data_IF_062174288023
#
_entry.id   IF_062174288023
#
_cell.length_a   1.000
_cell.length_b   1.000
_cell.length_c   1.000
_cell.angle_alpha   90.00
_cell.angle_beta   90.00
_cell.angle_gamma   90.00
#
_symmetry.space_group_name_H-M   'P 1'
#
loop_
_entity.id
_entity.type
_entity.pdbx_description
1 polymer ?
#
# COMPACT_ATOMS: atom_id res chain seq x y z
N UNK A 1 24.35 -2.74 5.64
CA UNK A 1 23.03 -2.08 6.51
C UNK A 1 23.21 -1.49 7.57
N UNK A 2 22.62 -0.34 7.69
CA UNK A 2 22.18 0.48 8.66
C UNK A 2 21.14 1.19 8.72
N UNK A 3 21.06 1.30 10.05
CA UNK A 3 19.57 1.84 10.71
C UNK A 3 18.68 0.68 11.02
N UNK A 4 17.19 1.29 11.72
CA UNK A 4 16.04 0.36 12.31
C UNK A 4 15.34 0.77 11.12
N UNK A 5 14.64 -0.58 11.08
CA UNK A 5 13.81 -0.80 10.24
C UNK A 5 12.28 -1.37 10.81
N UNK A 6 10.93 -0.95 11.03
CA UNK A 6 10.09 -1.23 11.66
C UNK A 6 9.17 -2.06 10.19
N UNK A 7 8.54 -3.29 10.30
CA UNK A 7 7.57 -4.20 9.22
C UNK A 7 6.10 -4.22 10.11
N UNK A 8 5.58 -3.62 9.73
CA UNK A 8 3.70 -3.66 10.08
C UNK A 8 3.04 -4.73 8.98
N UNK A 9 3.13 -6.15 8.74
CA UNK A 9 3.01 -6.63 7.75
C UNK A 9 1.20 -6.91 7.46
N UNK A 10 0.33 -6.08 8.38
CA UNK A 10 -0.99 -6.11 8.66
C UNK A 10 -1.28 -4.89 9.61
N UNK A 11 -1.27 -3.65 9.31
CA UNK A 11 -1.53 -2.58 10.01
C UNK A 11 -2.98 -3.08 10.90
N UNK A 12 -3.82 -3.38 10.10
CA UNK A 12 -5.08 -3.73 10.80
C UNK A 12 -5.67 -5.41 10.87
N UNK A 13 -5.16 -5.89 12.12
CA UNK A 13 -5.43 -7.60 11.69
C UNK A 13 -6.64 -8.08 11.78
N UNK A 14 -7.75 -7.09 12.18
CA UNK A 14 -9.21 -7.09 11.91
C UNK A 14 -9.77 -6.40 10.56
N UNK A 15 -9.45 -6.33 9.96
CA UNK A 15 -9.65 -6.12 8.70
C UNK A 15 -9.26 -7.10 7.89
N UNK A 16 -8.13 -7.53 8.13
CA UNK A 16 -8.08 -8.74 6.82
C UNK A 16 -8.79 -10.09 7.08
N UNK A 17 -9.28 -10.28 8.53
CA UNK A 17 -10.51 -11.28 8.48
C UNK A 17 -11.75 -11.20 7.92
N UNK A 18 -12.13 -9.99 6.71
CA UNK A 18 -13.18 -10.29 6.01
C UNK A 18 -12.98 -9.70 4.79
N UNK A 19 -13.54 -9.79 4.02
CA UNK A 19 -13.80 -9.04 2.67
C UNK A 19 -14.56 -8.01 2.61
N UNK A 20 -14.74 -7.16 1.65
CA UNK A 20 -15.91 -5.90 1.55
C UNK A 20 -17.01 -6.75 0.93
N UNK A 21 -17.82 -6.17 2.06
CA UNK A 21 -19.33 -6.65 1.84
C UNK A 21 -20.11 -6.26 0.43
N UNK A 22 -20.51 -7.58 0.03
CA UNK A 22 -21.45 -7.28 -1.33
C UNK A 22 -20.55 -7.46 -2.17
N UNK A 23 -19.47 -7.35 -2.11
CA UNK A 23 -18.61 -7.64 -2.88
C UNK A 23 -18.11 -9.04 -3.62
N UNK A 24 -18.50 -10.33 -2.77
CA UNK A 24 -18.05 -11.46 -2.83
C UNK A 24 -16.75 -11.75 -3.00
N UNK A 25 -15.63 -11.51 -2.38
CA UNK A 25 -14.26 -11.70 -2.24
C UNK A 25 -14.26 -13.10 -1.80
N UNK A 26 -13.17 -13.42 -3.15
CA UNK A 26 -12.50 -14.90 -2.42
C UNK A 26 -11.92 -14.59 -1.15
N UNK A 27 -11.87 -16.15 -0.24
CA UNK A 27 -10.98 -16.05 1.49
C UNK A 27 -9.42 -15.59 1.64
N UNK A 28 -9.35 -16.58 -0.07
CA UNK A 28 -7.54 -16.04 -0.07
C UNK A 28 -6.99 -16.05 -0.73
N UNK A 29 -5.68 -15.76 -1.50
CA UNK A 29 -5.31 -16.01 -2.75
C UNK A 29 -4.02 -16.61 -1.87
N UNK A 30 -3.04 -17.33 -3.07
CA UNK A 30 -2.18 -18.38 -3.08
C UNK A 30 -0.44 -17.36 -4.12
N UNK A 31 0.53 -18.11 -3.65
CA UNK A 31 1.67 -17.40 -4.28
C UNK A 31 2.61 -18.14 -4.28
N UNK A 32 3.13 -19.09 -5.41
CA UNK A 32 3.62 -19.65 -5.93
C UNK A 32 5.41 -19.55 -5.66
N UNK A 33 5.76 -21.20 -4.65
CA UNK A 33 7.40 -20.03 -3.75
C UNK A 33 7.86 -21.69 -4.75
N UNK A 34 9.22 -21.58 -4.01
CA UNK A 34 9.90 -22.51 -4.44
C UNK A 34 10.07 -23.93 -3.34
N UNK A 35 9.06 -23.64 -2.27
CA UNK A 35 8.94 -24.69 -1.16
C UNK A 35 7.45 -25.15 -1.17
N UNK A 36 6.59 -24.83 -2.34
CA UNK A 36 5.23 -25.31 -2.49
C UNK A 36 4.45 -23.64 -2.47
N UNK A 37 3.31 -23.49 -1.96
CA UNK A 37 2.70 -22.14 -1.90
C UNK A 37 2.32 -21.68 -0.55
N UNK A 38 2.24 -20.40 -0.63
CA UNK A 38 1.95 -19.31 0.12
C UNK A 38 0.80 -18.98 0.45
N UNK A 39 -0.35 -19.31 1.18
CA UNK A 39 -1.50 -18.78 1.39
C UNK A 39 -1.53 -17.06 2.08
N UNK A 40 -2.31 -16.41 1.52
CA UNK A 40 -2.57 -15.05 2.15
C UNK A 40 -4.39 -15.10 2.14
N UNK A 41 -4.36 -14.28 3.06
CA UNK A 41 -6.17 -13.79 3.16
C UNK A 41 -6.84 -12.37 2.70
N UNK A 42 -7.28 -12.53 1.95
CA UNK A 42 -7.99 -11.13 1.19
C UNK A 42 -8.42 -10.69 2.61
N UNK A 43 -8.18 -9.52 2.89
CA UNK A 43 -9.16 -8.23 3.87
C UNK A 43 -10.02 -7.75 2.91
N UNK A 44 -10.64 -6.89 4.11
CA UNK A 44 -11.35 -5.19 3.53
C UNK A 44 -10.49 -4.12 3.68
N UNK A 45 -10.32 -2.99 3.53
CA UNK A 45 -10.63 -1.74 3.83
C UNK A 45 -10.50 -1.12 5.26
N UNK A 46 -12.01 -1.67 6.14
CA UNK A 46 -12.49 -1.62 7.07
C UNK A 46 -12.20 -2.83 8.48
N UNK A 47 -12.06 -2.06 9.41
CA UNK A 47 -12.12 -3.51 10.33
C UNK A 47 -13.79 -3.95 10.45
N UNK A 48 -13.40 -5.10 11.12
CA UNK A 48 -14.40 -6.06 11.11
C UNK A 48 -15.71 -5.49 11.98
N UNK A 49 -16.81 -5.16 11.93
CA UNK A 49 -17.85 -5.04 12.18
C UNK A 49 -18.20 -5.96 13.54
N UNK A 50 -17.91 -7.14 13.44
CA UNK A 50 -17.87 -7.76 14.64
C UNK A 50 -16.84 -6.77 15.98
N UNK A 51 -15.95 -6.53 15.30
CA UNK A 51 -14.62 -6.49 16.37
C UNK A 51 -14.84 -4.72 16.51
N UNK A 52 -15.50 -3.91 15.85
CA UNK A 52 -16.00 -2.83 16.04
C UNK A 52 -17.35 -2.13 15.87
N UNK A 53 -18.50 -2.28 16.45
CA UNK A 53 -19.73 -1.46 16.76
C UNK A 53 -19.82 -0.84 17.58
N UNK A 54 -21.21 0.00 17.55
CA UNK A 54 -21.84 0.58 16.40
C UNK A 54 -20.98 1.62 15.80
N UNK A 55 -21.17 1.71 14.08
CA UNK A 55 -20.89 2.67 13.46
C UNK A 55 -21.63 4.40 13.59
N UNK A 56 -21.22 4.85 13.84
CA UNK A 56 -22.02 6.76 14.05
C UNK A 56 -22.78 6.75 12.84
N UNK A 57 -24.11 7.78 13.42
CA UNK A 57 -24.33 8.59 12.21
C UNK A 57 -23.81 9.16 11.19
N UNK A 58 -22.79 9.87 11.77
CA UNK A 58 -21.67 10.19 10.73
C UNK A 58 -20.44 10.23 11.66
N UNK A 59 -19.15 10.18 11.21
CA UNK A 59 -17.90 10.15 11.63
C UNK A 59 -17.47 11.49 12.07
N UNK A 60 -16.93 11.82 13.04
CA UNK A 60 -16.37 13.37 13.60
C UNK A 60 -14.74 12.91 13.11
N UNK A 61 -13.98 13.39 12.61
CA UNK A 61 -12.92 12.84 12.47
C UNK A 61 -11.71 13.92 14.18
N UNK A 62 -10.94 13.06 14.93
CA UNK A 62 -10.29 13.72 15.55
C UNK A 62 -8.78 13.55 15.12
N UNK A 63 -8.41 14.63 14.99
CA UNK A 63 -8.80 16.03 16.30
C UNK A 63 -9.38 17.19 15.26
N UNK A 64 -9.51 16.56 14.00
CA UNK A 64 -9.29 18.02 13.08
C UNK A 64 -11.44 18.32 13.22
N UNK A 65 -12.40 17.32 13.76
CA UNK A 65 -13.84 18.25 13.84
C UNK A 65 -14.28 17.65 12.58
N UNK A 66 -13.62 17.13 11.44
CA UNK A 66 -14.07 16.90 10.16
C UNK A 66 -15.47 16.18 10.31
N UNK A 67 -16.07 15.81 9.88
CA UNK A 67 -17.60 15.01 9.54
C UNK A 67 -17.10 14.49 8.26
N UNK A 68 -16.89 12.83 8.34
CA UNK A 68 -16.61 12.03 6.99
C UNK A 68 -17.96 10.86 7.41
N UNK A 69 -17.80 10.24 6.29
CA UNK A 69 -18.94 9.11 5.80
C UNK A 69 -19.23 8.26 7.34
N UNK A 70 -19.96 7.56 7.52
CA UNK A 70 -20.02 6.59 8.83
C UNK A 70 -19.20 5.88 9.19
N UNK A 71 -18.80 4.88 7.91
CA UNK A 71 -18.15 3.40 7.73
C UNK A 71 -16.51 4.27 7.71
N UNK A 72 -16.34 5.21 7.60
CA UNK A 72 -14.92 6.14 7.86
C UNK A 72 -14.26 5.35 9.19
N UNK A 73 -15.06 5.25 10.17
CA UNK A 73 -14.69 5.13 11.39
C UNK A 73 -14.09 4.19 11.55
N UNK A 74 -14.28 2.66 10.75
CA UNK A 74 -13.70 2.02 10.70
C UNK A 74 -12.17 1.54 9.67
N UNK A 75 -12.18 2.30 8.96
CA UNK A 75 -11.51 2.66 7.86
C UNK A 75 -9.94 3.18 8.20
N UNK A 76 -8.76 2.38 8.20
CA UNK A 76 -7.54 2.81 9.30
C UNK A 76 -6.96 3.85 8.40
N UNK A 77 -7.31 4.25 7.33
CA UNK A 77 -6.53 5.35 6.22
C UNK A 77 -7.78 6.79 6.42
N UNK A 78 -8.55 6.61 7.40
CA UNK A 78 -9.59 7.93 8.03
C UNK A 78 -9.69 8.14 9.53
N UNK A 79 -8.89 7.45 10.20
CA UNK A 79 -8.94 7.28 11.39
C UNK A 79 -7.43 8.14 12.20
N UNK A 80 -6.37 7.96 11.49
CA UNK A 80 -5.09 9.00 12.11
C UNK A 80 -5.46 10.63 12.16
N UNK A 81 -4.43 10.99 13.17
CA UNK A 81 -3.70 9.82 14.23
C UNK A 81 -3.85 9.46 15.18
N UNK A 82 -5.55 9.20 15.24
CA UNK A 82 -6.13 8.36 16.50
C UNK A 82 -6.20 8.93 17.49
N UNK A 83 -6.65 8.23 18.89
CA UNK A 83 -6.84 8.30 20.40
C UNK A 83 -7.14 7.26 20.85
N UNK A 84 -5.84 6.81 22.03
CA UNK A 84 -5.95 6.08 23.37
C UNK A 84 -7.49 5.79 23.44
N UNK A 85 -8.42 6.40 23.92
CA UNK A 85 -9.92 6.23 24.19
C UNK A 85 -11.22 6.20 22.99
N UNK A 86 -10.60 5.85 21.82
CA UNK A 86 -11.49 6.00 20.62
C UNK A 86 -11.79 4.24 20.00
N UNK A 87 -12.19 4.49 19.12
CA UNK A 87 -12.70 2.92 18.40
C UNK A 87 -11.58 1.89 18.67
N UNK A 88 -11.50 0.41 17.86
CA UNK A 88 -10.19 -0.52 17.80
C UNK A 88 -9.44 0.43 16.25
N UNK A 89 -10.26 1.32 15.64
CA UNK A 89 -9.45 1.35 14.36
C UNK A 89 -8.51 2.91 14.58
N UNK A 90 -9.62 3.71 15.49
CA UNK A 90 -8.67 5.07 16.12
C UNK A 90 -7.76 4.52 16.89
N UNK A 91 -7.32 3.38 17.81
CA UNK A 91 -6.64 3.10 18.68
C UNK A 91 -5.23 3.03 17.89
N UNK A 92 -5.66 1.84 16.96
CA UNK A 92 -4.56 0.87 15.75
C UNK A 92 -3.85 2.27 15.38
N UNK A 93 -4.56 3.03 14.60
CA UNK A 93 -3.69 4.50 14.36
C UNK A 93 -3.24 5.12 15.08
N UNK A 94 -3.67 5.11 16.23
CA UNK A 94 -2.99 5.91 17.63
C UNK A 94 -1.96 5.12 18.23
N UNK A 95 -1.36 3.89 18.37
CA UNK A 95 -0.56 2.63 18.28
C UNK A 95 0.58 2.74 17.04
N UNK A 96 0.30 2.98 15.91
CA UNK A 96 1.01 3.48 14.85
C UNK A 96 1.59 4.28 15.18
N UNK A 97 0.96 5.63 15.19
CA UNK A 97 1.79 7.43 15.56
C UNK A 97 2.48 7.19 16.69
N UNK A 98 2.25 5.76 18.09
CA UNK A 98 3.07 6.27 19.58
C UNK A 98 4.25 5.42 18.92
N UNK A 99 4.38 4.52 18.34
CA UNK A 99 5.56 3.70 17.20
C UNK A 99 5.94 5.00 17.16
N UNK A 100 5.64 5.66 15.83
CA UNK A 100 6.27 6.33 15.01
C UNK A 100 7.47 7.71 15.98
N UNK A 101 6.74 8.45 16.94
CA UNK A 101 6.99 9.20 18.04
C UNK A 101 8.28 8.47 19.39
N UNK A 102 7.81 7.17 19.70
CA UNK A 102 9.00 6.46 20.55
C UNK A 102 10.06 6.41 20.11
N UNK A 103 9.82 5.85 18.80
CA UNK A 103 11.19 5.03 17.97
C UNK A 103 12.02 6.04 17.28
N UNK A 104 11.09 7.58 17.10
CA UNK A 104 11.98 8.39 16.28
C UNK A 104 12.23 8.20 15.16
N UNK A 105 11.50 7.47 14.73
CA UNK A 105 11.25 6.93 13.18
C UNK A 105 11.61 8.65 11.96
N UNK A 106 12.77 8.27 11.29
CA UNK A 106 13.05 9.21 10.03
C UNK A 106 12.06 9.60 9.34
N UNK A 107 11.68 7.84 8.60
CA UNK A 107 10.98 8.18 7.20
C UNK A 107 9.81 6.61 7.70
N UNK A 108 8.47 7.33 7.17
CA UNK A 108 7.74 6.55 7.37
C UNK A 108 6.46 6.50 5.67
N UNK A 109 6.75 5.11 5.34
CA UNK A 109 5.99 4.46 4.01
C UNK A 109 4.60 3.65 4.64
N UNK A 110 3.59 4.35 3.65
CA UNK A 110 2.22 3.91 4.17
C UNK A 110 2.33 2.87 2.50
N UNK A 111 1.83 1.60 2.52
CA UNK A 111 1.94 0.82 0.89
C UNK A 111 0.09 0.55 1.05
N UNK A 112 -0.58 0.90 -0.24
CA UNK A 112 -1.42 0.79 -0.98
C UNK A 112 -1.34 0.22 -2.16
N UNK A 113 -2.57 -0.58 -2.61
CA UNK A 113 -3.34 -0.22 -4.08
C UNK A 113 -4.18 0.16 -4.37
N UNK A 114 -4.45 0.87 -5.69
CA UNK A 114 -5.62 1.66 -5.94
C UNK A 114 -6.63 1.52 -7.17
N UNK A 115 -7.67 1.84 -7.63
CA UNK A 115 -8.29 1.41 -8.60
C UNK A 115 -7.80 2.00 -9.54
N UNK A 116 -7.68 1.47 -11.01
CA UNK A 116 -7.02 1.65 -12.19
C UNK A 116 -8.04 3.08 -12.59
N UNK A 117 -9.07 3.21 -12.26
CA UNK A 117 -10.13 3.99 -12.28
C UNK A 117 -9.94 5.86 -12.03
N UNK A 118 -8.94 5.32 -10.73
CA UNK A 118 -8.93 6.38 -9.45
C UNK A 118 -7.75 7.22 -9.64
N UNK A 119 -7.87 8.48 -10.06
CA UNK A 119 -6.67 9.62 -10.08
C UNK A 119 -5.30 9.41 -10.13
N UNK A 120 -5.49 8.79 -8.26
CA UNK A 120 -4.47 8.62 -7.54
C UNK A 120 -3.76 7.23 -7.55
N UNK A 121 -3.30 6.38 -8.38
CA UNK A 121 -3.11 5.50 -8.52
C UNK A 121 -1.38 5.53 -9.64
N UNK A 122 -0.94 3.94 -8.89
CA UNK A 122 0.92 4.33 -9.72
C UNK A 122 1.14 5.46 -9.44
N UNK A 123 1.82 5.69 -8.13
CA UNK A 123 1.92 7.22 -7.54
C UNK A 123 2.65 7.45 -6.69
N UNK A 124 3.42 8.35 -5.85
CA UNK A 124 3.21 8.73 -4.41
C UNK A 124 2.77 9.49 -4.28
N UNK A 125 2.20 9.90 -2.92
CA UNK A 125 1.14 10.69 -2.58
C UNK A 125 2.18 11.36 -0.70
N UNK A 126 2.79 12.05 -0.78
CA UNK A 126 3.59 12.62 0.23
C UNK A 126 3.15 13.71 0.63
N UNK A 127 3.65 13.99 1.91
CA UNK A 127 3.55 14.84 2.92
C UNK A 127 4.63 16.22 2.33
N UNK A 128 3.87 17.38 3.10
CA UNK A 128 4.82 18.13 2.30
C UNK A 128 6.25 18.51 2.54
N UNK A 129 6.75 17.94 3.82
CA UNK A 129 7.96 18.15 3.70
C UNK A 129 8.74 16.44 3.43
N UNK A 130 7.67 16.05 2.74
CA UNK A 130 8.52 14.29 1.81
C UNK A 130 8.27 14.81 0.51
N UNK A 131 7.78 16.03 0.43
CA UNK A 131 7.61 16.00 -1.32
C UNK A 131 9.07 16.07 -2.57
N UNK A 132 9.99 16.77 -1.90
CA UNK A 132 11.17 16.50 -3.06
C UNK A 132 12.07 15.31 -2.75
N UNK A 133 11.33 14.38 -2.00
CA UNK A 133 12.00 12.77 -1.93
C UNK A 133 11.06 11.60 -2.81
N UNK A 134 9.81 12.52 -2.50
CA UNK A 134 9.03 11.40 -3.76
C UNK A 134 8.98 12.25 -4.88
N UNK A 135 8.97 13.14 -5.20
CA UNK A 135 9.57 13.88 -6.73
C UNK A 135 10.83 13.16 -7.55
N UNK A 136 11.72 13.45 -6.73
CA UNK A 136 12.80 13.40 -7.36
C UNK A 136 12.93 11.48 -8.06
N UNK A 137 12.54 10.49 -6.44
CA UNK A 137 12.11 8.92 -6.82
C UNK A 137 11.17 8.88 -7.74
N UNK A 138 9.73 9.57 -7.69
CA UNK A 138 9.38 9.40 -8.80
C UNK A 138 9.52 9.44 -10.60
N UNK A 139 10.53 10.51 -10.60
CA UNK A 139 11.53 11.15 -11.53
C UNK A 139 12.22 9.99 -12.28
N UNK A 140 13.18 9.44 -11.21
CA UNK A 140 14.36 8.60 -11.34
C UNK A 140 13.00 6.96 -11.74
N UNK A 141 12.80 6.64 -10.89
CA UNK A 141 11.85 5.39 -10.99
C UNK A 141 11.18 5.45 -12.64
N UNK A 142 10.81 6.47 -13.02
CA UNK A 142 9.83 6.82 -14.69
C UNK A 142 11.17 6.81 -15.79
N UNK A 143 12.09 7.17 -15.10
CA UNK A 143 13.69 7.21 -16.13
C UNK A 143 14.00 5.94 -16.30
N UNK A 144 14.18 4.87 -15.55
CA UNK A 144 15.43 3.83 -15.17
C UNK A 144 14.19 2.38 -15.02
N UNK A 145 12.78 2.53 -14.62
CA UNK A 145 12.34 1.29 -14.12
C UNK A 145 11.03 0.94 -14.93
N UNK A 146 9.99 2.23 -14.35
CA UNK A 146 8.66 2.31 -14.60
C UNK A 146 7.67 3.55 -14.12
N UNK A 147 6.78 4.14 -14.97
CA UNK A 147 6.11 4.93 -14.66
C UNK A 147 5.80 5.14 -13.06
N UNK A 148 5.93 6.30 -12.88
CA UNK A 148 5.62 6.31 -11.24
C UNK A 148 4.62 7.91 -10.87
N UNK A 149 4.35 8.21 -10.88
CA UNK A 149 3.82 9.84 -10.22
C UNK A 149 4.14 10.29 -8.63
N UNK A 150 4.08 11.22 -8.62
CA UNK A 150 3.47 11.95 -7.27
C UNK A 150 2.76 12.44 -7.02
N UNK A 151 1.55 12.70 -6.08
CA UNK A 151 0.82 13.44 -5.71
C UNK A 151 0.67 14.38 -4.50
N UNK A 152 0.29 15.43 -4.25
CA UNK A 152 0.20 16.10 -2.95
C UNK A 152 -0.64 15.61 -1.90
N UNK A 153 -0.20 15.17 -0.73
CA UNK A 153 -1.18 15.27 0.38
C UNK A 153 -2.19 15.78 0.51
N UNK A 154 -3.62 15.71 0.46
CA UNK A 154 -4.58 16.55 0.68
C UNK A 154 -4.45 17.50 1.65
N UNK A 155 -4.69 18.85 2.09
CA UNK A 155 -4.43 19.99 3.20
C UNK A 155 -6.11 19.43 3.98
N UNK A 156 -7.09 19.74 3.30
CA UNK A 156 -7.92 19.63 3.32
C UNK A 156 -9.10 18.05 4.01
N UNK A 157 -8.34 16.78 3.64
CA UNK A 157 -8.65 15.83 3.54
C UNK A 157 -8.61 15.44 4.79
N UNK A 158 -8.64 15.24 6.25
CA UNK A 158 -7.93 14.55 7.38
C UNK A 158 -8.28 13.07 7.61
N UNK A 159 -7.80 12.57 8.48
CA UNK A 159 -7.64 10.98 8.33
C UNK A 159 -6.90 9.80 7.39
N UNK A 160 -6.44 10.81 6.58
CA UNK A 160 -5.24 10.03 5.98
C UNK A 160 -4.09 9.87 6.44
N UNK A 161 -3.62 8.75 6.39
CA UNK A 161 -2.26 7.71 7.29
C UNK A 161 -1.91 9.29 6.66
N UNK A 162 -0.90 9.41 5.85
CA UNK A 162 0.04 10.40 4.94
C UNK A 162 0.06 11.86 5.28
N UNK A 163 -1.22 11.84 5.18
CA UNK A 163 -1.19 13.64 6.05
C UNK A 163 -0.91 13.77 7.56
N UNK A 164 -1.85 12.63 8.17
CA UNK A 164 -1.85 13.06 9.60
C UNK A 164 -0.52 12.37 10.46
N UNK A 165 0.62 11.40 9.89
CA UNK A 165 1.56 11.11 10.35
C UNK A 165 2.22 12.19 10.22
N UNK A 166 2.36 12.81 9.22
CA UNK A 166 3.29 13.95 8.86
C UNK A 166 2.93 15.11 9.43
N UNK A 167 1.85 15.63 9.92
CA UNK A 167 0.99 16.76 10.94
C UNK A 167 1.02 16.68 12.23
N UNK A 168 1.62 15.61 12.85
CA UNK A 168 1.61 14.98 14.57
C UNK A 168 2.73 14.20 14.49
N UNK A 169 3.73 14.21 14.05
CA UNK A 169 5.29 13.59 13.89
C UNK A 169 6.06 14.38 13.32
N UNK A 170 7.46 14.02 13.71
CA UNK A 170 8.28 14.83 12.91
C UNK A 170 8.92 13.44 11.50
N UNK A 171 8.30 12.91 11.61
CA UNK A 171 9.04 11.71 10.25
C UNK A 171 8.44 11.98 8.72
N UNK A 172 9.30 12.12 7.72
CA UNK A 172 8.97 12.15 6.56
C UNK A 172 7.58 10.57 6.25
N UNK A 173 6.85 11.62 5.70
CA UNK A 173 5.92 10.80 5.56
C UNK A 173 5.28 10.60 3.63
N UNK A 174 5.16 9.42 3.31
CA UNK A 174 5.24 8.77 2.21
C UNK A 174 3.95 7.76 2.07
N UNK A 175 2.94 7.96 1.14
CA UNK A 175 2.01 6.43 0.51
C UNK A 175 2.47 6.70 -0.92
N UNK A 176 2.50 4.83 -1.06
CA UNK A 176 2.54 4.64 -2.59
C UNK A 176 0.93 3.79 -2.51
N UNK A 177 0.93 4.36 -3.77
CA UNK A 177 -0.45 3.30 -4.65
C UNK A 177 0.37 2.48 -5.90
N UNK A 178 0.04 0.96 -6.11
CA UNK A 178 0.19 0.36 -7.63
C UNK A 178 -1.05 0.08 -8.23
N UNK A 179 -1.59 -0.03 -9.00
CA UNK A 179 -2.62 -0.48 -9.86
C UNK A 179 -3.36 -1.82 -9.54
N UNK A 180 -4.29 -2.07 -8.61
CA UNK A 180 -5.04 -2.96 -8.26
C UNK A 180 -6.26 -2.86 -9.17
N UNK A 181 -6.02 -3.80 -10.09
CA UNK A 181 -7.54 -4.36 -10.49
C UNK A 181 -8.75 -5.03 -9.99
N UNK A 182 -8.62 -5.57 -9.16
CA UNK A 182 -9.17 -6.42 -7.98
C UNK A 182 -10.31 -5.46 -7.29
N UNK A 183 -10.02 -4.13 -7.20
CA UNK A 183 -11.01 -3.40 -6.35
C UNK A 183 -11.44 -2.42 -6.94
N UNK A 184 -11.84 -2.17 -8.40
CA UNK A 184 -11.82 -1.49 -9.22
C UNK A 184 -13.50 -1.56 -9.83
N UNK A 185 -14.66 -0.85 -9.96
CA UNK A 185 -15.40 -0.47 -9.60
C UNK A 185 -16.11 -1.44 -10.96
N UNK A 186 -15.42 -1.53 -11.99
CA UNK A 186 -16.24 -1.82 -13.29
C UNK A 186 -15.76 -3.60 -13.17
N UNK A 187 -15.23 -4.04 -12.79
CA UNK A 187 -14.15 -5.58 -12.90
C UNK A 187 -15.40 -6.63 -13.01
N UNK A 188 -15.10 -7.77 -13.68
CA UNK A 188 -16.06 -8.74 -13.70
C UNK A 188 -15.97 -9.59 -12.29
N UNK A 189 -16.16 -10.81 -12.39
CA UNK A 189 -16.22 -11.48 -11.04
C UNK A 189 -14.80 -11.53 -9.82
N UNK A 190 -14.89 -10.99 -8.90
CA UNK A 190 -14.10 -11.65 -7.99
C UNK A 190 -13.68 -13.05 -8.16
N UNK A 191 -12.06 -12.95 -8.14
CA UNK A 191 -11.58 -14.36 -8.25
C UNK A 191 -10.10 -14.18 -8.23
N UNK A 192 -9.82 -15.47 -6.77
CA UNK A 192 -8.14 -15.55 -6.98
C UNK A 192 -7.34 -15.15 -8.15
N UNK A 193 -7.54 -15.34 -9.25
CA UNK A 193 -7.56 -15.38 -10.68
C UNK A 193 -6.88 -13.67 -11.24
N UNK A 194 -8.22 -12.97 -11.02
CA UNK A 194 -8.08 -11.34 -10.71
C UNK A 194 -7.14 -10.72 -9.59
N UNK A 195 -7.04 -11.10 -8.66
CA UNK A 195 -6.38 -10.67 -7.58
C UNK A 195 -4.58 -11.39 -7.98
N UNK A 196 -4.24 -12.19 -8.66
CA UNK A 196 -3.47 -12.70 -8.86
C UNK A 196 -2.41 -11.43 -10.38
N UNK A 197 -3.12 -12.41 -10.95
CA UNK A 197 -2.96 -11.68 -12.73
C UNK A 197 -3.61 -10.41 -13.05
N UNK A 198 -4.39 -9.95 -12.15
CA UNK A 198 -4.82 -8.32 -12.84
C UNK A 198 -5.54 -8.51 -13.68
N UNK A 199 -6.43 -9.57 -14.92
CA UNK A 199 -6.94 -9.64 -16.11
C UNK A 199 -7.68 -9.16 -16.01
N UNK A 200 -8.52 -8.40 -16.74
CA UNK A 200 -10.76 -8.06 -16.37
C UNK A 200 -10.39 -7.34 -18.07
N UNK A 201 -11.60 -7.94 -18.83
CA UNK A 201 -12.07 -7.40 -19.83
C UNK A 201 -13.33 -6.43 -20.07
N UNK A 202 -13.72 -6.25 -18.55
CA UNK A 202 -13.99 -5.09 -18.31
C UNK A 202 -13.23 -3.44 -18.20
N UNK A 203 -11.99 -3.75 -17.40
CA UNK A 203 -11.07 -3.07 -17.63
C UNK A 203 -9.98 -2.76 -18.71
N UNK A 204 -10.19 -3.96 -19.28
CA UNK A 204 -9.54 -3.72 -21.07
C UNK A 204 -10.63 -2.68 -21.95
N UNK A 205 -11.96 -2.77 -21.79
CA UNK A 205 -12.58 -2.20 -22.02
C UNK A 205 -12.84 -0.68 -22.10
N UNK A 206 -12.58 -0.10 -20.58
CA UNK A 206 -12.30 0.40 -20.03
C UNK A 206 -11.01 1.60 -20.48
N UNK A 207 -9.97 0.50 -20.79
CA UNK A 207 -8.66 1.23 -21.27
C UNK A 207 -8.49 1.44 -23.18
N UNK A 208 -9.76 0.85 -23.14
CA UNK A 208 -9.25 1.11 -24.97
C UNK A 208 -10.39 2.47 -25.07
N UNK A 209 -10.92 2.88 -24.01
CA UNK A 209 -11.80 4.33 -23.81
C UNK A 209 -11.19 5.23 -23.34
N UNK A 210 -9.96 5.14 -23.30
CA UNK A 210 -9.02 6.13 -22.19
C UNK A 210 -9.83 6.32 -20.84
N UNK A 211 -10.30 5.62 -20.51
CA UNK A 211 -11.03 6.10 -18.71
C UNK A 211 -9.94 5.26 -17.67
N UNK A 212 -9.18 4.78 -18.07
CA UNK A 212 -7.94 4.46 -16.39
C UNK A 212 -6.22 5.54 -16.98
N UNK A 213 -6.40 5.95 -15.52
CA UNK A 213 -5.49 6.55 -15.04
C UNK A 213 -3.50 5.89 -15.15
N UNK A 214 -3.57 4.80 -15.54
CA UNK A 214 -2.29 4.23 -15.73
C UNK A 214 -2.86 3.43 -16.95
N UNK A 215 -1.53 2.85 -17.60
CA UNK A 215 -1.37 1.86 -18.71
C UNK A 215 -1.69 0.67 -18.15
N UNK A 216 -2.88 -0.05 -19.22
CA UNK A 216 -3.57 -1.41 -19.10
C UNK A 216 -3.66 -1.72 -20.16
N UNK A 217 -3.14 -3.28 -20.64
CA UNK A 217 -3.77 -3.82 -21.90
C UNK A 217 -3.68 -5.94 -21.81
N UNK A 218 -4.32 -6.42 -21.39
CA UNK A 218 -4.62 -7.60 -21.45
C UNK A 218 -3.85 -8.46 -22.88
N UNK A 219 -4.11 -7.81 -23.76
CA UNK A 219 -3.75 -8.06 -25.42
C UNK A 219 -2.57 -8.20 -25.69
N UNK A 220 -1.51 -7.31 -25.37
CA UNK A 220 -0.62 -6.82 -26.19
C UNK A 220 0.64 -6.57 -24.90
N UNK A 221 -0.02 -6.20 -24.04
CA UNK A 221 0.70 -5.34 -22.80
C UNK A 221 1.07 -4.12 -22.91
N UNK A 222 1.83 -3.55 -22.08
CA UNK A 222 2.75 -2.20 -22.39
C UNK A 222 4.19 -2.78 -21.82
N UNK A 223 5.00 -1.63 -22.32
CA UNK A 223 6.56 -1.68 -21.65
C UNK A 223 6.56 -0.84 -20.45
N UNK A 224 7.77 -1.23 -19.88
CA UNK A 224 8.20 -0.92 -18.18
C UNK A 224 9.57 -0.04 -19.17
N UNK A 225 9.86 0.62 -18.51
CA UNK A 225 11.47 1.46 -18.74
C UNK A 225 12.30 0.33 -18.73
N UNK A 226 12.36 -0.97 -18.71
CA UNK A 226 13.40 -2.01 -18.65
C UNK A 226 13.55 -2.97 -19.90
N UNK A 227 11.98 -2.60 -20.25
CA UNK A 227 11.73 -3.31 -21.71
C UNK A 227 11.04 -4.77 -21.83
N UNK A 228 10.61 -4.67 -20.68
CA UNK A 228 9.86 -6.20 -20.37
C UNK A 228 8.19 -5.57 -20.85
N UNK A 229 7.58 -6.60 -21.09
CA UNK A 229 6.40 -6.52 -21.49
C UNK A 229 5.03 -7.01 -20.08
N UNK A 230 4.10 -6.19 -20.08
CA UNK A 230 3.55 -6.39 -19.05
C UNK A 230 2.01 -6.66 -19.17
N UNK A 231 1.58 -7.53 -19.10
CA UNK A 231 0.08 -7.63 -19.14
C UNK A 231 -0.86 -7.69 -18.27
N UNK A 232 -2.07 -6.60 -18.55
CA UNK A 232 -2.71 -6.15 -17.61
C UNK A 232 -2.09 -5.65 -15.84
N UNK A 233 -2.36 -6.33 -14.81
CA UNK A 233 -1.83 -5.66 -13.57
C UNK A 233 -1.25 -6.72 -12.35
N UNK A 234 -0.40 -7.48 -12.49
CA UNK A 234 -0.07 -8.83 -11.77
C UNK A 234 0.39 -8.02 -11.33
N UNK A 235 0.21 -9.31 -9.76
CA UNK A 235 1.15 -9.17 -8.59
C UNK A 235 2.51 -9.11 -8.22
N UNK A 236 3.30 -9.35 -9.32
CA UNK A 236 4.79 -9.35 -9.43
C UNK A 236 4.90 -7.92 -9.71
N UNK A 237 4.19 -7.37 -10.77
CA UNK A 237 3.98 -6.19 -10.80
C UNK A 237 3.74 -4.74 -10.03
N UNK A 238 3.24 -5.49 -9.20
CA UNK A 238 2.40 -4.16 -7.97
C UNK A 238 3.17 -4.46 -6.80
N UNK A 239 4.49 -5.80 -6.65
CA UNK A 239 5.02 -5.86 -5.19
C UNK A 239 6.26 -5.23 -5.87
N UNK A 240 6.60 -5.60 -6.80
CA UNK A 240 8.19 -5.13 -7.11
C UNK A 240 7.92 -3.47 -7.43
N UNK A 241 6.92 -2.90 -8.12
CA UNK A 241 7.10 -1.02 -7.59
C UNK A 241 6.92 -0.97 -6.70
N UNK A 242 5.97 -1.69 -5.63
CA UNK A 242 6.15 -0.86 -4.00
C UNK A 242 7.79 -1.01 -3.80
N UNK A 243 8.26 -2.33 -4.18
CA UNK A 243 10.05 -2.15 -3.41
C UNK A 243 10.77 -1.28 -3.91
N UNK A 244 11.16 -1.25 -5.31
CA UNK A 244 11.65 -0.21 -5.75
C UNK A 244 11.08 0.98 -5.49
N UNK A 245 10.01 1.28 -5.24
CA UNK A 245 9.79 2.94 -4.98
C UNK A 245 10.02 3.00 -3.51
N UNK A 246 10.11 2.13 -2.94
CA UNK A 246 10.36 2.25 -1.19
C UNK A 246 11.97 2.86 -0.99
N UNK A 247 12.68 1.88 -2.04
CA UNK A 247 14.67 1.91 -2.04
C UNK A 247 14.89 3.18 -2.79
N UNK A 248 13.89 3.54 -3.47
CA UNK A 248 14.06 5.26 -4.23
C UNK A 248 13.68 5.98 -3.14
N UNK A 249 12.96 6.32 -2.92
CA UNK A 249 12.72 7.47 -1.46
C UNK A 249 13.71 7.30 -0.69
N UNK A 250 14.24 5.73 -0.21
CA UNK A 250 15.67 6.16 0.85
C UNK A 250 16.70 6.42 0.00
N UNK A 251 16.87 6.16 -1.11
CA UNK A 251 18.08 6.97 -1.80
C UNK A 251 18.02 8.14 -2.04
N UNK A 252 17.21 9.24 -1.30
CA UNK A 252 16.70 10.61 -1.66
C UNK A 252 16.68 10.90 -0.42
N UNK A 253 16.50 10.68 0.41
CA UNK A 253 16.32 10.16 1.61
C UNK A 253 18.36 10.80 2.05
N UNK A 254 18.64 9.65 1.47
CA UNK A 254 20.02 9.42 1.93
C UNK A 254 20.92 11.09 1.50
N UNK A 255 20.65 11.37 0.38
CA UNK A 255 20.97 12.61 -0.65
C UNK A 255 20.18 13.74 0.08
N UNK A 256 19.10 14.00 0.60
CA UNK A 256 18.59 15.16 1.20
C UNK A 256 18.66 15.63 2.65
N UNK A 257 18.94 14.04 3.58
CA UNK A 257 19.54 14.40 4.74
C UNK A 257 19.84 12.87 5.30
N UNK A 258 21.47 13.49 4.98
CA UNK A 258 22.61 12.48 5.03
C UNK A 258 22.94 11.96 6.62
N UNK A 259 22.18 13.02 7.41
CA UNK A 259 22.35 12.44 8.66
C UNK A 259 20.97 11.76 9.52
N UNK A 260 20.13 11.55 8.66
CA UNK A 260 19.04 10.45 8.87
C UNK A 260 19.52 9.27 7.88
N UNK A 261 20.72 9.17 7.09
CA UNK A 261 20.76 8.26 6.16
C UNK A 261 21.07 6.45 6.18
N UNK A 262 19.96 5.99 5.79
CA UNK A 262 20.34 4.14 6.18
C UNK A 262 20.19 3.34 4.75
N UNK A 263 20.79 2.54 4.83
CA UNK A 263 21.25 1.13 3.98
C UNK A 263 20.45 0.05 4.53
N UNK A 264 19.36 -0.62 3.58
CA UNK A 264 18.45 -1.67 3.30
C UNK A 264 18.60 -2.11 1.95
N UNK A 265 18.74 -3.61 2.68
CA UNK A 265 18.61 -4.69 0.82
C UNK A 265 17.60 -5.73 1.24
N UNK A 266 16.97 -5.66 0.01
CA UNK A 266 15.74 -6.80 -0.26
C UNK A 266 15.84 -6.38 -2.05
N UNK A 267 14.64 -7.12 -2.76
CA UNK A 267 15.01 -7.39 -3.87
C UNK A 267 14.01 -6.05 -4.44
N UNK A 268 14.53 -5.49 -5.87
CA UNK A 268 14.15 -4.34 -6.81
C UNK A 268 13.33 -4.81 -7.60
N UNK A 269 12.34 -4.36 -8.14
CA UNK A 269 11.48 -4.33 -9.61
C UNK A 269 12.36 -4.83 -10.52
N UNK A 270 13.42 -4.98 -11.26
CA UNK A 270 13.93 -5.73 -12.04
C UNK A 270 14.00 -7.55 -11.36
N UNK A 271 14.25 -7.56 -10.18
CA UNK A 271 14.53 -9.02 -9.72
C UNK A 271 13.32 -9.80 -9.47
N UNK A 272 12.52 -9.01 -8.89
CA UNK A 272 10.84 -9.53 -9.19
C UNK A 272 10.11 -9.90 -9.99
N UNK A 273 10.59 -9.09 -11.18
CA UNK A 273 9.92 -9.56 -12.25
C UNK A 273 10.34 -10.44 -13.12
N UNK A 274 12.13 -11.00 -12.71
CA UNK A 274 12.60 -12.20 -13.16
C UNK A 274 12.15 -13.11 -12.31
N UNK A 275 11.93 -13.16 -11.08
CA UNK A 275 12.17 -14.48 -10.13
C UNK A 275 10.81 -14.59 -9.70
N UNK A 276 9.86 -13.58 -9.78
CA UNK A 276 8.46 -13.27 -9.06
C UNK A 276 8.43 -13.53 -7.60
N UNK A 277 7.94 -12.80 -6.95
CA UNK A 277 7.76 -12.50 -5.57
C UNK A 277 7.42 -14.06 -4.51
N UNK A 278 6.97 -15.01 -4.83
CA UNK A 278 7.22 -16.11 -4.03
C UNK A 278 8.39 -16.41 -4.11
N UNK A 279 9.56 -15.94 -4.93
CA UNK A 279 10.90 -16.32 -4.73
C UNK A 279 11.74 -16.30 -3.50
N UNK A 280 11.14 -14.81 -3.18
CA UNK A 280 11.88 -14.38 -1.81
C UNK A 280 11.11 -14.48 -0.84
N UNK A 281 10.31 -14.92 -0.53
CA UNK A 281 9.44 -15.38 0.62
C UNK A 281 9.97 -16.89 1.31
N UNK A 282 9.89 -16.35 2.80
CA UNK A 282 10.55 -17.52 3.75
C UNK A 282 9.71 -18.47 4.07
N UNK A 283 10.62 -19.91 3.80
CA UNK A 283 9.66 -21.11 4.14
C UNK A 283 9.61 -20.87 5.67
N UNK A 284 8.45 -21.12 5.89
CA UNK A 284 7.92 -20.92 7.63
C UNK A 284 8.24 -21.90 8.61
N UNK A 285 8.31 -23.29 7.70
CA UNK A 285 9.51 -24.05 8.31
C UNK A 285 10.63 -23.96 8.87
N UNK A 286 11.56 -23.53 8.55
CA UNK A 286 13.02 -23.09 8.83
C UNK A 286 12.85 -21.60 9.55
N UNK A 287 12.13 -21.41 9.83
CA UNK A 287 11.47 -20.04 10.80
C UNK A 287 12.83 -20.36 11.83
N UNK A 288 12.96 -19.04 12.49
CA UNK A 288 13.56 -19.58 13.78
C UNK A 288 12.67 -19.61 15.28
N UNK A 289 12.15 -20.39 15.66
CA UNK A 289 11.24 -20.55 16.81
C UNK A 289 10.89 -19.20 17.62
N UNK A 290 12.38 -19.16 17.59
CA UNK A 290 12.70 -17.91 19.16
C UNK A 290 12.65 -16.17 18.80
N UNK A 291 11.94 -16.70 17.56
CA UNK A 291 11.53 -14.96 16.60
C UNK A 291 10.06 -15.07 16.43
N UNK A 292 9.67 -16.32 16.34
CA UNK A 292 8.15 -16.42 15.82
C UNK A 292 7.29 -16.01 17.26
N UNK A 293 6.10 -14.55 17.11
CA UNK A 293 5.35 -13.99 18.36
C UNK A 293 3.90 -14.39 17.75
N UNK A 294 3.84 -15.53 18.57
CA UNK A 294 1.92 -15.81 18.27
C UNK A 294 1.19 -15.10 18.45
N UNK A 295 0.09 -14.14 17.67
CA UNK A 295 -0.78 -13.13 18.45
C UNK A 295 -2.17 -14.06 19.28
#
# INVERSE_FOLDING_TARGET
ESGKVYIIPHANMSASTLGMLGNAYPKYFSVETPWGEQKYRIGDRGTNPLDQWPDPFTYVHYPSGQNLAYQDIRNLNRTFPGRPDGTLTERISFAIMELIRNEDIDIFFDYHEASLMYPVVSTYVAHDDSMDIGMMAAMMLSATQFPMKIEASPKNLRGLTHREVGDFSDTLALLMETPEPFIDRVVGKMTEDLMVEGIDEFLQTAAEKGLLYCDYDIKEGFQDALGNTIIGAPLDYRVGRHLSGTLEAINWLNQFFPEKAMSVSFPGYAEIMENGTGYYLHDPSKADKSRVFEN
#
